data_IF_726969864956
#
_entry.id   IF_726969864956
#
_cell.length_a   1.000
_cell.length_b   1.000
_cell.length_c   1.000
_cell.angle_alpha   90.00
_cell.angle_beta   90.00
_cell.angle_gamma   90.00
#
_symmetry.space_group_name_H-M   'P 1'
#
loop_
_entity.id
_entity.type
_entity.pdbx_description
1 polymer ?
#
# COMPACT_ATOMS: atom_id res chain seq x y z
N UNK A 1 -23.84 -29.62 -36.07
CA UNK A 1 -24.43 -29.17 -36.98
C UNK A 1 -25.87 -29.08 -36.87
N UNK A 2 -26.51 -27.74 -37.54
CA UNK A 2 -28.07 -28.01 -37.37
C UNK A 2 -28.44 -26.58 -36.18
N UNK A 3 -29.52 -26.00 -36.21
CA UNK A 3 -29.44 -24.91 -36.97
C UNK A 3 -31.30 -24.52 -37.27
N UNK A 4 -31.65 -23.33 -37.13
CA UNK A 4 -32.61 -22.68 -37.40
C UNK A 4 -32.45 -20.58 -37.23
N UNK A 5 -32.93 -19.94 -37.29
CA UNK A 5 -34.24 -19.36 -38.46
C UNK A 5 -35.47 -19.74 -37.94
N UNK A 6 -36.54 -18.76 -37.88
CA UNK A 6 -36.93 -17.78 -39.27
C UNK A 6 -38.50 -16.94 -38.93
N UNK A 7 -38.32 -15.67 -38.99
CA UNK A 7 -38.21 -15.42 -40.04
C UNK A 7 -38.40 -13.68 -40.10
N UNK A 8 -38.40 -12.17 -40.23
CA UNK A 8 -38.64 -11.14 -40.63
C UNK A 8 -40.26 -10.95 -40.73
N UNK A 9 -40.13 -9.04 -40.36
CA UNK A 9 -40.69 -8.29 -41.09
C UNK A 9 -40.84 -6.76 -40.85
N UNK A 10 -40.37 -5.27 -41.37
CA UNK A 10 -40.53 -5.88 -42.82
C UNK A 10 -41.67 -4.37 -43.43
N UNK A 11 -41.48 -3.13 -43.51
CA UNK A 11 -42.12 -2.27 -44.28
C UNK A 11 -41.07 -1.02 -44.84
N UNK A 12 -41.60 -0.78 -45.75
CA UNK A 12 -41.01 0.61 -46.64
C UNK A 12 -41.97 1.85 -47.13
N UNK A 13 -41.65 3.29 -46.76
CA UNK A 13 -42.20 4.44 -47.56
C UNK A 13 -41.43 5.21 -48.09
N UNK A 14 -41.41 5.50 -48.97
CA UNK A 14 -40.80 6.81 -49.61
C UNK A 14 -41.66 8.01 -50.18
N UNK A 15 -41.63 9.10 -49.51
CA UNK A 15 -42.48 10.22 -50.30
C UNK A 15 -41.12 11.45 -50.03
N UNK A 16 -41.04 12.04 -51.02
CA UNK A 16 -39.94 13.73 -51.58
C UNK A 16 -40.93 14.63 -51.76
N UNK A 17 -40.80 15.89 -51.45
CA UNK A 17 -41.26 16.84 -52.38
C UNK A 17 -40.47 18.13 -51.89
N UNK A 18 -39.99 18.98 -52.72
CA UNK A 18 -39.30 20.05 -52.29
C UNK A 18 -39.98 21.05 -52.29
N UNK A 19 -39.77 22.40 -51.71
CA UNK A 19 -40.12 23.92 -52.35
C UNK A 19 -38.97 24.94 -51.88
N UNK A 20 -38.90 26.13 -52.23
CA UNK A 20 -38.42 27.32 -52.92
C UNK A 20 -37.69 27.95 -51.01
N UNK A 21 -36.63 27.88 -51.37
CA UNK A 21 -35.97 29.18 -50.17
C UNK A 21 -36.05 30.76 -49.99
N UNK A 22 -35.80 31.51 -49.79
CA UNK A 22 -35.54 33.00 -49.68
C UNK A 22 -34.46 33.70 -48.90
N UNK A 23 -34.30 35.21 -49.25
CA UNK A 23 -32.76 35.94 -48.19
C UNK A 23 -33.12 36.85 -47.81
N UNK A 24 -32.08 37.62 -47.32
CA UNK A 24 -31.79 38.29 -46.64
C UNK A 24 -30.58 37.94 -45.27
N UNK A 25 -29.48 38.54 -45.50
CA UNK A 25 -28.76 40.29 -45.38
C UNK A 25 -29.41 41.08 -43.91
N UNK A 26 -27.79 41.81 -43.81
CA UNK A 26 -26.48 41.84 -44.44
C UNK A 26 -26.09 41.64 -42.14
N UNK A 27 -24.63 43.04 -42.33
CA UNK A 27 -23.53 42.40 -41.29
C UNK A 27 -23.49 42.91 -39.81
N UNK A 28 -22.12 42.66 -39.43
CA UNK A 28 -21.30 42.78 -38.65
C UNK A 28 -21.75 44.53 -37.83
N UNK A 29 -20.97 44.84 -36.71
CA UNK A 29 -19.74 44.22 -36.31
C UNK A 29 -19.24 44.13 -34.74
N UNK A 30 -17.79 44.15 -34.49
CA UNK A 30 -17.34 44.04 -33.35
C UNK A 30 -17.80 43.18 -32.19
N UNK A 31 -16.81 42.80 -31.25
CA UNK A 31 -15.69 43.25 -30.44
C UNK A 31 -14.73 42.06 -30.51
N UNK A 32 -13.16 42.87 -30.52
CA UNK A 32 -12.32 42.36 -29.66
C UNK A 32 -11.83 40.79 -28.97
N UNK A 33 -11.37 39.91 -29.53
CA UNK A 33 -10.23 38.60 -28.40
C UNK A 33 -9.64 39.03 -27.84
N UNK A 34 -9.37 38.43 -26.70
CA UNK A 34 -8.11 38.29 -25.45
C UNK A 34 -7.70 36.87 -25.32
N UNK A 35 -6.90 36.45 -26.15
CA UNK A 35 -5.99 35.26 -25.63
C UNK A 35 -4.89 35.48 -24.60
N UNK A 36 -5.52 35.97 -23.15
CA UNK A 36 -4.48 36.03 -22.11
C UNK A 36 -3.97 35.01 -21.78
N UNK A 37 -2.53 34.93 -21.28
CA UNK A 37 -2.32 33.34 -21.25
C UNK A 37 -2.45 33.44 -19.82
N UNK A 38 -2.42 31.93 -19.55
CA UNK A 38 -2.39 30.88 -18.21
C UNK A 38 -0.82 31.38 -17.81
N UNK A 39 -0.28 31.41 -16.20
CA UNK A 39 1.03 31.78 -16.20
C UNK A 39 1.61 30.09 -15.79
N UNK A 40 2.66 29.55 -16.79
CA UNK A 40 3.28 28.42 -16.61
C UNK A 40 3.80 27.88 -15.34
N UNK A 41 3.38 27.05 -14.62
CA UNK A 41 3.68 26.26 -13.42
C UNK A 41 5.14 26.03 -12.93
N UNK A 42 6.35 26.59 -12.57
CA UNK A 42 7.79 26.77 -12.21
C UNK A 42 7.38 25.17 -11.25
N UNK A 43 7.18 24.21 -11.50
CA UNK A 43 7.55 23.59 -10.06
C UNK A 43 8.97 23.12 -9.96
N UNK A 44 9.37 23.80 -8.52
CA UNK A 44 10.35 23.25 -8.17
C UNK A 44 10.65 22.18 -8.17
N UNK A 45 11.85 21.75 -8.49
CA UNK A 45 12.33 20.45 -7.87
C UNK A 45 12.50 20.02 -6.85
N UNK A 46 11.57 19.16 -5.94
CA UNK A 46 11.87 18.49 -4.74
C UNK A 46 13.17 17.55 -4.75
N UNK A 47 13.75 18.19 -3.35
CA UNK A 47 15.18 17.40 -3.54
C UNK A 47 15.05 15.76 -3.35
N UNK A 48 15.19 15.49 -4.72
CA UNK A 48 15.58 14.00 -4.00
C UNK A 48 16.12 13.34 -3.13
N UNK A 49 15.64 13.00 -2.22
CA UNK A 49 15.97 12.16 -0.86
C UNK A 49 17.28 11.42 -1.36
N UNK A 50 17.98 11.51 -0.63
CA UNK A 50 19.16 10.76 -1.14
C UNK A 50 19.11 9.49 0.52
N UNK A 51 19.37 8.23 -0.43
CA UNK A 51 18.12 6.68 -0.51
C UNK A 51 19.11 6.58 1.20
N UNK A 52 18.71 6.91 2.42
CA UNK A 52 19.17 6.08 3.65
C UNK A 52 18.51 5.21 3.92
N UNK A 53 19.13 3.71 4.13
CA UNK A 53 18.84 3.04 4.63
C UNK A 53 18.59 2.92 5.70
N UNK A 54 17.34 2.32 6.11
CA UNK A 54 16.67 2.67 7.59
C UNK A 54 17.30 1.98 8.47
N UNK A 55 17.81 2.60 9.39
CA UNK A 55 18.41 1.43 10.59
C UNK A 55 17.77 0.49 11.20
N UNK A 56 18.38 -0.85 11.56
CA UNK A 56 17.97 -2.05 12.29
C UNK A 56 17.48 -1.38 13.95
N UNK A 57 16.26 -0.94 14.14
CA UNK A 57 15.71 -0.91 15.77
C UNK A 57 16.53 -1.49 16.84
N UNK A 58 16.43 -0.78 17.08
CA UNK A 58 17.23 -1.50 18.72
C UNK A 58 15.73 -2.32 19.74
N UNK A 59 16.34 -3.37 19.97
CA UNK A 59 15.48 -4.39 20.86
C UNK A 59 14.90 -4.12 22.21
N UNK A 60 13.61 -3.45 22.13
CA UNK A 60 13.17 -2.61 23.45
C UNK A 60 13.41 -3.75 24.76
N UNK A 61 13.75 -3.09 26.03
CA UNK A 61 13.91 -3.52 27.18
C UNK A 61 12.77 -4.47 27.49
N UNK A 62 11.17 -3.86 26.94
CA UNK A 62 10.08 -4.05 27.51
C UNK A 62 9.97 -5.48 26.99
N UNK A 63 10.52 -6.03 26.23
CA UNK A 63 10.22 -7.58 25.67
C UNK A 63 10.92 -8.38 26.40
N UNK A 64 11.39 -8.11 27.63
CA UNK A 64 11.80 -9.13 28.45
C UNK A 64 10.92 -9.43 29.28
N UNK A 65 9.73 -8.64 29.59
CA UNK A 65 8.31 -8.94 30.26
C UNK A 65 7.48 -10.36 29.53
N UNK A 66 6.83 -11.15 30.27
CA UNK A 66 6.05 -12.18 29.64
C UNK A 66 4.65 -11.59 30.00
N UNK A 67 4.07 -10.63 29.26
CA UNK A 67 2.68 -10.15 29.49
C UNK A 67 2.48 -9.43 28.54
N UNK A 68 1.22 -8.44 28.37
CA UNK A 68 0.76 -8.03 27.51
C UNK A 68 1.51 -6.89 27.39
N UNK A 69 2.58 -5.81 28.19
CA UNK A 69 3.32 -4.78 27.88
C UNK A 69 4.85 -5.62 27.26
N UNK A 70 4.87 -6.80 27.23
CA UNK A 70 5.94 -7.14 26.51
C UNK A 70 5.60 -8.11 25.16
N UNK A 71 4.32 -8.40 25.17
CA UNK A 71 3.89 -8.48 23.81
C UNK A 71 3.83 -7.26 22.96
N UNK A 72 3.22 -6.32 23.50
CA UNK A 72 2.81 -5.00 22.90
C UNK A 72 4.63 -4.49 22.20
N UNK A 73 5.32 -4.23 23.04
CA UNK A 73 6.80 -4.01 22.64
C UNK A 73 7.81 -4.81 21.54
N UNK A 74 6.77 -6.56 22.14
CA UNK A 74 7.37 -7.74 21.04
C UNK A 74 6.53 -6.93 19.12
N UNK A 75 5.60 -6.57 19.27
CA UNK A 75 4.57 -6.17 17.85
C UNK A 75 5.21 -4.71 16.98
N UNK A 76 5.68 -3.89 18.43
CA UNK A 76 6.15 -2.55 17.85
C UNK A 76 7.70 -2.70 17.16
N UNK A 77 8.68 -3.50 17.87
CA UNK A 77 9.52 -3.82 17.86
C UNK A 77 9.49 -4.68 15.95
N UNK A 78 8.59 -5.72 15.86
CA UNK A 78 8.27 -6.49 14.50
C UNK A 78 7.95 -5.58 13.38
N UNK A 79 7.31 -4.47 13.46
CA UNK A 79 6.72 -4.13 12.33
C UNK A 79 7.70 -2.66 11.94
N UNK A 80 8.96 -2.24 13.07
CA UNK A 80 9.74 -1.52 13.02
C UNK A 80 10.86 -1.77 12.02
N UNK A 81 10.62 -3.47 12.59
CA UNK A 81 11.95 -4.05 11.75
C UNK A 81 11.76 -4.25 10.60
N UNK A 82 10.49 -4.22 9.50
CA UNK A 82 9.97 -4.24 8.52
C UNK A 82 11.16 -3.55 7.43
N UNK A 83 10.93 -1.92 7.50
CA UNK A 83 11.40 -1.37 6.52
C UNK A 83 13.21 -1.87 6.49
N UNK A 84 13.45 -1.75 7.37
CA UNK A 84 15.19 -2.24 7.67
C UNK A 84 15.21 -3.70 6.65
N UNK A 85 14.72 -4.71 6.78
CA UNK A 85 14.58 -6.01 6.31
C UNK A 85 14.09 -5.73 4.61
N UNK A 86 13.66 -5.17 4.28
CA UNK A 86 13.23 -4.61 2.83
C UNK A 86 14.71 -4.25 2.45
N UNK A 87 15.30 -2.98 2.97
CA UNK A 87 16.12 -2.30 2.41
C UNK A 87 17.56 -3.27 2.60
N UNK A 88 17.85 -4.39 3.00
CA UNK A 88 19.19 -4.71 3.60
C UNK A 88 19.45 -6.45 2.97
N UNK A 89 18.13 -6.92 3.05
CA UNK A 89 18.22 -8.38 3.29
C UNK A 89 18.32 -9.29 4.38
N UNK A 90 18.52 -8.23 5.80
CA UNK A 90 18.50 -9.18 7.35
C UNK A 90 17.49 -9.74 7.33
N UNK A 91 17.54 -10.88 7.01
CA UNK A 91 15.87 -11.34 7.77
C UNK A 91 16.17 -11.51 9.10
N UNK A 92 16.98 -11.87 9.76
CA UNK A 92 17.27 -13.16 10.83
C UNK A 92 16.67 -13.10 12.01
N UNK A 93 16.08 -11.69 12.43
CA UNK A 93 15.84 -11.93 13.76
C UNK A 93 14.15 -11.41 13.13
N UNK A 94 13.87 -11.09 12.04
CA UNK A 94 12.38 -11.24 11.39
C UNK A 94 11.83 -12.58 11.51
N UNK A 95 12.57 -13.43 11.15
CA UNK A 95 12.57 -15.16 10.57
C UNK A 95 12.41 -15.43 11.73
N UNK A 96 13.47 -15.25 13.21
CA UNK A 96 13.23 -15.67 14.90
C UNK A 96 12.20 -15.43 15.18
N UNK A 97 11.40 -13.87 15.23
CA UNK A 97 10.28 -13.49 15.55
C UNK A 97 9.16 -14.37 14.31
N UNK A 98 9.44 -14.69 13.38
CA UNK A 98 7.89 -15.09 12.54
C UNK A 98 7.58 -16.53 12.69
N UNK A 99 6.22 -16.54 13.53
CA UNK A 99 5.50 -17.55 13.25
C UNK A 99 4.96 -18.51 12.12
N UNK A 100 5.43 -20.19 12.06
CA UNK A 100 4.82 -20.35 10.80
C UNK A 100 3.08 -19.83 10.27
N UNK A 101 2.33 -19.46 10.88
CA UNK A 101 1.05 -19.13 10.87
C UNK A 101 0.47 -17.51 10.25
N UNK A 102 1.80 -16.93 10.44
CA UNK A 102 1.88 -15.19 10.05
C UNK A 102 2.13 -15.35 8.61
N UNK A 103 0.91 -15.30 7.80
CA UNK A 103 0.92 -15.00 6.38
C UNK A 103 1.83 -13.96 5.86
N UNK A 104 1.55 -12.80 6.69
CA UNK A 104 2.00 -11.79 6.49
C UNK A 104 3.81 -11.90 6.59
N UNK A 105 4.13 -12.26 7.62
CA UNK A 105 5.27 -12.81 8.09
C UNK A 105 5.87 -13.39 6.73
N UNK A 106 5.55 -14.22 6.34
CA UNK A 106 5.77 -15.40 5.36
C UNK A 106 5.84 -14.68 3.71
N UNK A 107 5.21 -13.46 3.65
CA UNK A 107 5.45 -12.70 2.62
C UNK A 107 6.00 -11.89 2.17
N UNK A 108 6.21 -10.80 3.67
CA UNK A 108 7.27 -10.16 3.69
C UNK A 108 8.43 -11.06 3.58
N UNK A 109 9.05 -12.27 4.11
CA UNK A 109 10.30 -12.76 4.13
C UNK A 109 10.20 -12.87 2.47
N UNK A 110 9.40 -13.17 1.47
CA UNK A 110 9.43 -13.58 0.59
C UNK A 110 9.90 -12.68 -0.71
N UNK A 111 9.21 -11.03 -0.21
CA UNK A 111 9.11 -9.92 -0.76
C UNK A 111 10.62 -9.14 -0.83
N UNK A 112 11.22 -9.23 0.58
CA UNK A 112 12.99 -9.18 0.84
C UNK A 112 13.72 -10.15 0.06
N UNK A 113 13.32 -11.51 0.05
CA UNK A 113 14.50 -12.07 -0.70
C UNK A 113 14.49 -11.99 -1.98
N UNK A 114 13.06 -11.07 -3.12
CA UNK A 114 13.24 -11.05 -4.18
C UNK A 114 13.38 -9.66 -4.93
N UNK A 115 13.85 -8.77 -3.46
CA UNK A 115 14.33 -7.50 -3.60
C UNK A 115 15.72 -7.65 -3.78
N UNK A 116 16.49 -8.63 -2.70
CA UNK A 116 17.69 -8.95 -2.76
C UNK A 116 18.58 -9.66 -4.58
N UNK A 117 17.30 -10.55 -4.84
CA UNK A 117 17.37 -11.38 -5.61
C UNK A 117 17.33 -10.77 -7.13
N UNK A 118 17.12 -9.46 -7.56
CA UNK A 118 16.62 -8.67 -8.03
C UNK A 118 18.03 -7.78 -8.37
N UNK A 119 18.60 -7.55 -7.43
CA UNK A 119 19.17 -6.40 -7.23
C UNK A 119 18.61 -4.84 -7.16
N UNK A 120 17.52 -5.13 -6.25
CA UNK A 120 16.66 -3.54 -6.32
C UNK A 120 16.88 -3.02 -5.10
N UNK A 121 16.70 -1.75 -5.06
CA UNK A 121 16.71 -0.85 -4.05
C UNK A 121 15.45 -0.74 -3.60
N UNK A 122 15.23 -1.13 -1.86
CA UNK A 122 13.45 -0.20 -1.32
C UNK A 122 14.12 0.81 -0.47
N UNK A 123 13.53 1.94 -0.65
CA UNK A 123 13.85 2.92 0.12
C UNK A 123 12.56 3.78 0.50
N UNK A 124 12.51 4.74 1.51
CA UNK A 124 11.82 4.91 2.70
C UNK A 124 11.27 4.20 3.23
N UNK A 125 9.73 4.05 3.56
CA UNK A 125 8.69 2.85 3.96
C UNK A 125 8.80 2.85 5.57
N UNK A 126 9.45 4.56 6.24
CA UNK A 126 9.62 4.02 7.88
C UNK A 126 8.58 4.44 8.62
N UNK A 127 8.43 3.33 9.09
CA UNK A 127 7.11 2.19 10.28
C UNK A 127 7.06 3.34 11.62
N UNK A 128 6.15 3.61 11.97
CA UNK A 128 5.76 4.07 13.22
C UNK A 128 4.51 3.31 14.03
N UNK A 129 4.36 2.90 15.37
CA UNK A 129 3.56 2.30 15.82
C UNK A 129 2.75 2.97 16.91
N UNK A 130 1.69 2.76 16.69
CA UNK A 130 0.79 3.04 17.99
C UNK A 130 -0.37 2.16 18.71
N UNK A 131 0.13 1.83 20.09
CA UNK A 131 -1.13 0.44 20.11
C UNK A 131 -2.21 1.62 20.77
N UNK A 132 -3.38 0.81 20.42
CA UNK A 132 -4.72 1.36 20.42
C UNK A 132 -5.67 0.56 21.71
N UNK A 133 -5.71 -0.74 21.31
CA UNK A 133 -6.24 -1.72 22.55
C UNK A 133 -5.08 -3.07 22.82
N UNK A 134 -4.89 -3.56 24.02
CA UNK A 134 -4.47 -4.80 24.35
C UNK A 134 -5.12 -5.57 25.04
N UNK A 135 -5.10 -7.29 24.88
CA UNK A 135 -6.38 -7.30 25.33
C UNK A 135 -5.82 -8.69 26.23
N UNK A 136 -6.81 -9.22 27.10
CA UNK A 136 -6.27 -10.07 28.01
C UNK A 136 -5.49 -11.76 27.01
N UNK A 137 -4.56 -12.28 27.84
CA UNK A 137 -4.29 -13.61 27.31
C UNK A 137 -5.04 -14.60 26.56
N UNK A 138 -5.42 -15.24 25.80
CA UNK A 138 -6.23 -15.61 25.12
C UNK A 138 -5.38 -17.49 26.13
N UNK A 139 -5.75 -17.96 27.03
CA UNK A 139 -5.31 -18.97 28.25
C UNK A 139 -5.64 -20.04 27.42
N UNK A 140 -6.23 -20.51 25.99
CA UNK A 140 -5.84 -21.95 25.83
C UNK A 140 -5.19 -21.91 24.43
N UNK A 141 -4.39 -20.55 24.08
CA UNK A 141 -3.19 -20.61 22.70
C UNK A 141 -2.22 -20.14 23.83
N UNK A 142 -2.00 -18.89 24.32
CA UNK A 142 -1.16 -18.31 24.84
C UNK A 142 -0.90 -17.19 24.09
N UNK A 143 -1.33 -17.08 23.09
CA UNK A 143 -1.37 -15.39 22.41
C UNK A 143 -1.97 -14.51 23.27
N UNK A 144 -1.58 -13.24 23.40
CA UNK A 144 -1.81 -11.66 23.38
C UNK A 144 -2.36 -11.41 21.88
N UNK A 145 -3.63 -11.14 22.08
CA UNK A 145 -4.23 -10.17 21.02
C UNK A 145 -3.70 -8.44 21.30
N UNK A 146 -3.18 -7.70 20.64
CA UNK A 146 -3.40 -6.17 20.77
C UNK A 146 -3.79 -5.66 18.93
N UNK A 147 -4.66 -4.53 19.41
CA UNK A 147 -4.90 -3.34 18.18
C UNK A 147 -3.79 -2.39 17.78
N UNK A 148 -3.31 -2.36 16.78
CA UNK A 148 -2.26 -0.98 16.52
C UNK A 148 -2.67 -0.20 15.31
N UNK A 149 -2.54 1.00 15.47
CA UNK A 149 -2.27 1.80 14.39
C UNK A 149 -0.62 1.89 13.73
N UNK A 150 -0.25 1.52 12.53
CA UNK A 150 0.58 1.42 11.87
C UNK A 150 0.69 3.11 11.12
N UNK A 151 1.29 3.69 11.37
CA UNK A 151 1.43 4.72 9.85
C UNK A 151 3.15 4.20 9.38
N UNK A 152 2.86 4.09 7.95
CA UNK A 152 3.86 3.88 7.00
C UNK A 152 4.21 5.56 6.39
N UNK A 153 5.52 6.22 6.14
CA UNK A 153 5.45 6.73 5.42
C UNK A 153 5.56 6.53 3.78
N UNK A 154 6.40 7.05 2.96
CA UNK A 154 5.59 6.69 1.28
C UNK A 154 6.98 5.94 1.27
N UNK A 155 6.88 4.78 -0.15
CA UNK A 155 8.13 3.88 -0.07
C UNK A 155 8.42 3.72 -2.07
N UNK A 156 9.20 3.17 -2.18
CA UNK A 156 9.80 2.67 -3.45
C UNK A 156 11.00 1.63 -3.56
N UNK A 157 10.52 0.86 -4.32
CA UNK A 157 11.33 -0.45 -4.48
C UNK A 157 11.53 0.01 -6.08
N UNK A 158 13.08 0.18 -5.83
CA UNK A 158 14.08 0.67 -7.73
C UNK A 158 14.79 -0.32 -8.23
N UNK A 159 14.57 -0.30 -9.59
CA UNK A 159 15.27 -1.56 -10.10
C UNK A 159 17.16 -0.71 -10.73
N UNK A 160 18.14 -1.81 -11.03
CA UNK A 160 19.56 -1.56 -10.84
C UNK A 160 20.00 -0.66 -11.84
N UNK A 161 18.32 -0.07 -13.08
CA UNK A 161 18.73 0.83 -13.91
C UNK A 161 18.71 2.35 -13.64
N UNK A 162 17.68 2.43 -12.38
CA UNK A 162 17.29 3.56 -11.80
C UNK A 162 15.92 3.76 -12.06
N UNK A 163 14.98 3.11 -12.47
CA UNK A 163 13.27 2.56 -13.00
C UNK A 163 12.89 2.16 -11.47
N UNK A 164 11.16 3.08 -11.40
CA UNK A 164 11.04 3.08 -10.04
C UNK A 164 9.78 1.33 -10.36
N UNK A 165 10.19 0.07 -9.76
CA UNK A 165 9.57 -1.04 -10.11
C UNK A 165 8.03 -1.03 -9.56
N UNK A 166 7.96 -0.21 -8.24
CA UNK A 166 7.08 -0.25 -7.19
C UNK A 166 6.60 1.03 -6.21
N UNK A 167 5.85 1.67 -6.18
CA UNK A 167 6.17 2.18 -4.67
C UNK A 167 4.50 2.50 -4.22
N UNK A 168 4.35 3.07 -2.85
CA UNK A 168 3.37 3.05 -1.90
C UNK A 168 3.38 4.32 -1.04
N UNK A 169 2.40 5.11 -1.53
CA UNK A 169 2.14 6.50 -0.84
C UNK A 169 2.00 6.12 0.85
N UNK A 170 2.27 7.94 1.29
CA UNK A 170 2.57 7.08 2.98
C UNK A 170 0.82 7.44 3.28
N UNK A 171 0.59 5.75 4.42
CA UNK A 171 -0.49 5.68 4.81
C UNK A 171 -0.65 5.45 6.37
N UNK A 172 -1.78 5.20 6.77
CA UNK A 172 -2.36 4.72 8.29
C UNK A 172 -3.16 4.18 8.36
N UNK A 173 -2.58 2.90 8.95
CA UNK A 173 -3.79 1.37 9.16
C UNK A 173 -4.05 1.05 10.35
N UNK A 174 -5.17 0.53 10.66
CA UNK A 174 -5.29 -0.16 12.09
C UNK A 174 -5.66 -1.69 11.68
N UNK A 175 -4.53 -2.52 12.71
CA UNK A 175 -4.43 -3.99 12.19
C UNK A 175 -4.32 -4.53 13.99
N UNK A 176 -5.17 -5.90 13.28
CA UNK A 176 -5.16 -7.18 14.54
C UNK A 176 -3.45 -7.74 14.79
N UNK A 177 -2.63 -7.50 15.95
CA UNK A 177 -1.89 -8.29 15.81
C UNK A 177 -1.87 -9.42 17.03
N UNK A 178 -1.13 -10.58 16.66
CA UNK A 178 -1.52 -11.86 17.69
C UNK A 178 -0.19 -12.26 18.06
N UNK A 179 0.34 -11.74 19.48
CA UNK A 179 1.89 -12.60 19.79
C UNK A 179 1.88 -13.14 20.63
N UNK A 180 2.58 -14.44 20.06
CA UNK A 180 2.74 -15.69 21.42
C UNK A 180 3.89 -16.11 21.81
N UNK A 181 4.38 -16.91 22.79
CA UNK A 181 5.30 -16.98 23.26
C UNK A 181 5.70 -18.94 22.28
N UNK A 182 7.39 -18.65 22.48
CA UNK A 182 7.95 -19.99 21.49
C UNK A 182 9.44 -19.89 22.18
N UNK A 183 9.66 -20.93 22.55
CA UNK A 183 11.14 -21.05 23.53
C UNK A 183 11.80 -19.77 23.90
N UNK A 184 11.16 -19.37 25.01
CA UNK A 184 10.96 -18.62 25.99
C UNK A 184 11.47 -16.92 24.72
N UNK A 185 10.96 -16.94 23.89
CA UNK A 185 11.22 -15.86 22.72
C UNK A 185 9.81 -15.52 22.41
N UNK A 186 9.58 -14.46 22.30
CA UNK A 186 8.07 -13.41 21.53
C UNK A 186 8.23 -13.68 19.74
N UNK A 187 6.92 -14.53 19.20
CA UNK A 187 7.26 -14.62 18.07
C UNK A 187 5.31 -13.76 17.66
N UNK A 188 5.49 -13.43 16.51
CA UNK A 188 4.15 -12.69 15.65
C UNK A 188 3.64 -13.93 15.28
N UNK A 189 2.39 -14.03 15.87
CA UNK A 189 1.54 -15.23 14.94
C UNK A 189 0.80 -14.73 13.70
N UNK A 190 -0.14 -13.53 13.57
CA UNK A 190 -0.70 -12.56 12.66
C UNK A 190 -0.46 -11.49 12.45
N UNK A 191 -0.48 -10.76 11.73
CA UNK A 191 -0.82 -9.54 11.69
C UNK A 191 -1.88 -9.54 10.75
N UNK A 192 -3.16 -8.86 10.81
CA UNK A 192 -4.01 -8.89 9.45
C UNK A 192 -5.19 -7.55 10.19
N UNK A 193 -6.11 -7.38 9.04
CA UNK A 193 -6.76 -6.17 9.27
C UNK A 193 -7.58 -6.09 10.82
N UNK A 194 -8.05 -4.60 11.53
CA UNK A 194 -8.81 -4.85 12.30
C UNK A 194 -9.97 -5.31 12.56
N UNK A 195 -10.89 -6.78 13.31
CA UNK A 195 -12.20 -6.77 13.02
C UNK A 195 -12.75 -5.33 13.24
N UNK A 196 -14.30 -5.65 12.22
CA UNK A 196 -15.37 -4.46 12.71
C UNK A 196 -15.62 -4.99 13.89
N UNK A 197 -16.58 -3.82 14.38
CA UNK A 197 -16.89 -4.38 15.74
C UNK A 197 -18.54 -4.54 15.99
#
# INVERSE_FOLDING_TARGET
MAGATMRMAGLVVVVGLALSGCTGSTPDPDVAGSSTREPTSEVSPSASPTPSVPAKPERPDAMKRDDAEGAAAAAEYFIELYPYVMATGDTEEFKAMSHRACGFCEQALKDADRIEDREQNFQGGETAVKVLDQYLQDHLTGIYPLDVEVKQEASETVDADGSVFSSAEAQVSEHRVEVGRKNDRWVVVAIAPRPEP
#
